data_IF_566799341373
#
_entry.id   IF_566799341373
#
_cell.length_a   1.000
_cell.length_b   1.000
_cell.length_c   1.000
_cell.angle_alpha   90.00
_cell.angle_beta   90.00
_cell.angle_gamma   90.00
#
_symmetry.space_group_name_H-M   'P 1'
#
loop_
_entity.id
_entity.type
_entity.pdbx_description
1 polymer ?
#
# COMPACT_ATOMS: atom_id res chain seq x y z
N UNK A 1 -21.44 -23.42 -18.32
CA UNK A 1 -20.72 -23.74 -16.73
C UNK A 1 -21.42 -22.19 -16.30
N UNK A 2 -22.28 -22.00 -14.86
CA UNK A 2 -22.21 -21.47 -13.86
C UNK A 2 -21.83 -21.59 -13.36
N UNK A 3 -20.55 -20.38 -13.77
CA UNK A 3 -19.43 -19.81 -12.52
C UNK A 3 -20.20 -18.99 -11.61
N UNK A 4 -20.24 -19.48 -10.33
CA UNK A 4 -20.96 -18.91 -9.14
C UNK A 4 -20.46 -17.22 -8.83
N UNK A 5 -21.85 -16.87 -9.41
CA UNK A 5 -22.48 -15.18 -9.66
C UNK A 5 -21.80 -14.78 -7.83
N UNK A 6 -21.80 -15.58 -6.91
CA UNK A 6 -21.62 -15.28 -5.51
C UNK A 6 -20.31 -14.98 -5.46
N UNK A 7 -19.27 -15.54 -5.96
CA UNK A 7 -17.68 -15.74 -5.59
C UNK A 7 -16.89 -14.14 -6.67
N UNK A 8 -18.07 -13.94 -7.94
CA UNK A 8 -17.50 -12.70 -8.28
C UNK A 8 -17.89 -11.42 -7.76
N UNK A 9 -19.30 -11.33 -7.05
CA UNK A 9 -19.73 -10.65 -5.80
C UNK A 9 -18.90 -10.36 -5.07
N UNK A 10 -18.32 -11.45 -4.62
CA UNK A 10 -17.28 -11.43 -3.25
C UNK A 10 -15.56 -10.78 -3.65
N UNK A 11 -15.62 -10.83 -4.96
CA UNK A 11 -13.91 -10.18 -5.02
C UNK A 11 -14.94 -9.08 -5.84
N UNK A 12 -16.10 -8.59 -6.01
CA UNK A 12 -15.88 -6.92 -6.30
C UNK A 12 -16.26 -6.10 -4.74
N UNK A 13 -17.08 -7.31 -3.48
CA UNK A 13 -17.20 -6.66 -2.14
C UNK A 13 -15.55 -6.73 -1.62
N UNK A 14 -14.53 -7.45 -1.77
CA UNK A 14 -13.71 -7.55 -1.85
C UNK A 14 -12.44 -6.22 -1.87
N UNK A 15 -12.47 -6.36 -3.10
CA UNK A 15 -11.94 -4.70 -3.65
C UNK A 15 -12.33 -3.31 -2.79
N UNK A 16 -13.49 -3.58 -3.22
CA UNK A 16 -14.62 -2.01 -2.37
C UNK A 16 -13.72 -1.97 -1.12
N UNK A 17 -13.45 -2.94 0.13
CA UNK A 17 -13.52 -3.08 1.38
C UNK A 17 -11.68 -2.83 1.10
N UNK A 18 -10.75 -3.17 0.24
CA UNK A 18 -9.82 -2.99 -0.39
C UNK A 18 -9.30 -1.47 -0.97
N UNK A 19 -10.26 -0.82 -1.10
CA UNK A 19 -10.28 0.65 -1.99
C UNK A 19 -10.60 1.55 -0.64
N UNK A 20 -11.43 1.47 0.45
CA UNK A 20 -11.54 1.66 1.20
C UNK A 20 -10.26 2.13 2.64
N UNK A 21 -9.72 0.84 2.51
CA UNK A 21 -8.53 0.34 3.33
C UNK A 21 -7.64 1.18 3.30
N UNK A 22 -7.09 1.23 1.26
CA UNK A 22 -6.49 2.03 0.96
C UNK A 22 -6.44 3.76 1.09
N UNK A 23 -7.62 4.16 1.28
CA UNK A 23 -8.02 5.74 1.68
C UNK A 23 -7.75 5.99 2.63
N UNK A 24 -8.01 5.11 4.15
CA UNK A 24 -6.98 5.53 4.72
C UNK A 24 -6.18 5.10 5.45
N UNK A 25 -5.10 4.48 4.87
CA UNK A 25 -3.90 4.56 5.09
C UNK A 25 -3.33 5.72 4.25
N UNK A 26 -3.71 6.30 2.89
CA UNK A 26 -3.30 7.74 2.17
C UNK A 26 -3.88 8.81 3.18
N UNK A 27 -4.67 8.51 3.76
CA UNK A 27 -5.26 9.97 4.67
C UNK A 27 -4.44 9.73 5.96
N UNK A 28 -4.10 8.72 6.63
CA UNK A 28 -2.47 8.31 7.75
C UNK A 28 -1.70 9.03 7.10
N UNK A 29 -1.18 8.76 6.13
CA UNK A 29 0.22 9.28 5.31
C UNK A 29 0.49 10.44 5.22
N UNK A 30 -1.05 11.23 4.59
CA UNK A 30 -0.83 12.58 5.04
C UNK A 30 -1.00 13.57 5.81
N UNK A 31 -1.21 12.64 6.90
CA UNK A 31 -1.63 13.35 8.18
C UNK A 31 0.10 13.48 8.65
N UNK A 32 1.23 12.51 8.62
CA UNK A 32 2.33 12.05 9.29
C UNK A 32 3.31 13.42 7.90
N UNK A 33 2.86 13.28 6.73
CA UNK A 33 2.97 14.13 5.81
C UNK A 33 2.93 15.94 6.70
N UNK A 34 1.84 16.58 6.43
CA UNK A 34 1.00 17.41 7.18
C UNK A 34 2.40 17.97 8.66
N UNK A 35 2.61 17.23 9.19
CA UNK A 35 3.56 16.86 10.62
C UNK A 35 5.15 16.71 10.30
N UNK A 36 5.14 16.51 9.28
CA UNK A 36 7.12 16.49 9.02
C UNK A 36 7.22 17.76 8.46
N UNK A 37 5.82 18.38 7.50
CA UNK A 37 6.44 19.71 7.31
C UNK A 37 5.60 21.38 7.50
N UNK A 38 5.80 21.07 9.05
CA UNK A 38 4.67 21.59 10.08
C UNK A 38 5.66 23.48 9.73
N UNK A 39 6.76 23.47 9.78
CA UNK A 39 7.80 24.58 9.46
C UNK A 39 7.65 25.05 8.09
N UNK A 40 6.90 24.57 7.20
CA UNK A 40 6.16 24.82 5.65
C UNK A 40 5.16 25.28 5.98
N UNK A 41 4.90 26.96 4.86
CA UNK A 41 3.82 27.38 4.79
C UNK A 41 2.95 25.69 4.68
N UNK A 42 1.53 26.30 5.11
CA UNK A 42 0.47 25.56 4.73
C UNK A 42 -0.23 25.57 3.50
N UNK A 43 0.13 26.73 2.37
CA UNK A 43 -0.54 26.82 1.38
C UNK A 43 0.42 25.52 0.46
N UNK A 44 2.02 25.67 0.86
CA UNK A 44 2.77 24.56 0.25
C UNK A 44 2.56 22.62 0.60
N UNK A 45 1.69 22.57 1.76
CA UNK A 45 1.32 21.56 1.84
C UNK A 45 -0.32 21.17 1.11
N UNK A 46 -1.13 22.27 0.66
CA UNK A 46 -2.52 22.29 0.03
C UNK A 46 -1.83 21.47 -1.13
N UNK A 47 -0.83 22.38 -1.78
CA UNK A 47 -0.23 21.84 -3.10
C UNK A 47 0.11 20.62 -3.15
N UNK A 48 1.01 20.04 -2.23
CA UNK A 48 1.18 18.27 -2.11
C UNK A 48 0.50 18.07 -2.29
N UNK A 49 -0.65 18.14 -1.42
CA UNK A 49 -1.42 17.51 -0.87
C UNK A 49 -2.62 17.17 -2.48
N UNK A 50 -3.28 18.05 -2.79
CA UNK A 50 -3.66 18.41 -4.21
C UNK A 50 -2.92 17.96 -5.58
N UNK A 51 -1.56 17.83 -5.82
CA UNK A 51 -0.89 18.13 -7.13
C UNK A 51 -0.52 16.76 -7.24
N UNK A 52 0.28 15.84 -5.93
CA UNK A 52 1.28 15.21 -6.03
C UNK A 52 0.82 13.60 -5.64
N UNK A 53 0.83 13.10 -6.43
CA UNK A 53 0.56 11.33 -6.34
C UNK A 53 1.11 11.02 -4.50
N UNK A 54 0.52 10.08 -4.44
CA UNK A 54 0.44 9.77 -3.12
C UNK A 54 1.87 8.97 -2.80
N UNK A 55 3.04 8.19 -4.02
CA UNK A 55 4.40 8.53 -4.05
C UNK A 55 5.31 9.54 -3.62
N UNK A 56 5.11 10.36 -4.55
CA UNK A 56 5.65 11.59 -4.62
C UNK A 56 5.62 12.50 -2.71
N UNK A 57 4.64 12.19 -2.41
CA UNK A 57 4.27 12.79 -1.29
C UNK A 57 5.13 11.87 -0.05
N UNK A 58 5.00 10.39 -0.12
CA UNK A 58 5.82 9.67 0.80
C UNK A 58 6.87 9.85 0.49
N UNK A 59 7.71 9.98 -0.59
CA UNK A 59 9.16 10.58 -1.12
C UNK A 59 9.65 11.90 -0.09
N UNK A 60 8.94 12.58 -0.35
CA UNK A 60 8.87 14.15 0.18
C UNK A 60 9.07 13.80 1.91
N UNK A 61 7.92 12.87 2.98
CA UNK A 61 7.75 12.65 3.78
C UNK A 61 9.35 11.89 4.60
N UNK A 62 9.66 11.13 3.50
CA UNK A 62 10.92 10.09 3.55
C UNK A 62 12.37 11.01 3.64
N UNK A 63 12.41 12.37 2.71
CA UNK A 63 13.17 13.39 2.70
C UNK A 63 13.27 13.90 3.88
N UNK A 64 12.37 14.35 4.38
CA UNK A 64 12.25 15.41 5.28
C UNK A 64 12.32 14.59 6.86
N UNK A 65 11.87 13.80 7.30
CA UNK A 65 12.05 12.58 8.19
C UNK A 65 13.31 12.51 8.24
N UNK A 66 14.23 12.17 7.57
CA UNK A 66 15.94 12.15 7.67
C UNK A 66 16.55 13.12 7.52
N UNK A 67 16.13 13.92 7.12
CA UNK A 67 16.95 15.66 6.93
C UNK A 67 16.90 16.37 8.48
N UNK A 68 15.41 15.93 8.76
CA UNK A 68 15.13 16.91 10.11
C UNK A 68 15.99 15.83 11.35
N UNK A 69 16.09 14.83 11.46
CA UNK A 69 16.99 13.79 12.76
C UNK A 69 15.45 13.70 14.09
N UNK A 70 14.23 13.65 13.62
CA UNK A 70 13.34 13.66 14.97
C UNK A 70 13.45 12.55 15.50
N UNK A 71 14.58 12.91 16.59
CA UNK A 71 14.73 12.00 17.32
C UNK A 71 14.76 10.37 17.75
N UNK A 72 15.31 9.73 18.52
CA UNK A 72 15.36 8.33 18.55
C UNK A 72 13.97 7.37 17.67
N UNK A 73 12.90 8.05 17.51
CA UNK A 73 11.67 7.01 16.30
C UNK A 73 11.91 7.63 14.82
N UNK A 74 12.30 8.53 14.42
CA UNK A 74 12.63 8.95 13.34
C UNK A 74 12.99 8.21 12.40
N UNK A 75 13.44 6.75 12.32
CA UNK A 75 12.91 5.87 11.52
C UNK A 75 12.12 5.09 11.01
N UNK A 76 11.22 5.42 12.09
CA UNK A 76 9.63 4.45 11.52
C UNK A 76 9.08 4.89 10.73
N UNK A 77 9.73 6.31 9.76
CA UNK A 77 8.71 7.14 8.82
C UNK A 77 9.30 6.26 7.31
N UNK A 78 10.30 6.32 7.47
CA UNK A 78 11.34 5.27 6.20
C UNK A 78 10.44 4.29 6.26
N UNK A 79 11.24 3.68 7.26
CA UNK A 79 10.66 2.49 6.94
C UNK A 79 8.65 2.45 6.61
N UNK A 80 7.90 3.21 7.29
CA UNK A 80 6.50 2.83 6.75
C UNK A 80 6.22 3.15 5.14
N UNK A 81 7.18 4.36 4.78
CA UNK A 81 7.50 4.49 3.49
C UNK A 81 7.77 3.43 2.61
N UNK A 82 8.90 2.72 2.79
CA UNK A 82 9.70 1.60 2.12
C UNK A 82 8.39 0.49 1.90
N UNK A 83 7.67 0.09 3.00
CA UNK A 83 7.07 -0.84 3.12
C UNK A 83 5.58 -0.68 2.23
N UNK A 84 4.93 0.12 2.19
CA UNK A 84 4.25 1.23 0.74
C UNK A 84 4.60 0.91 -0.15
N UNK A 85 5.93 1.20 -0.92
CA UNK A 85 6.22 1.80 -1.80
C UNK A 85 7.00 0.19 -2.46
N UNK A 86 7.27 -0.40 -1.78
CA UNK A 86 7.74 -2.33 -2.19
C UNK A 86 6.64 -2.91 -2.71
N UNK A 87 5.99 -3.80 -2.22
CA UNK A 87 5.23 -5.26 -3.09
C UNK A 87 4.02 -4.33 -2.55
N UNK A 88 3.31 -3.36 -1.66
CA UNK A 88 1.82 -3.34 -1.15
C UNK A 88 1.28 -2.42 -2.22
N UNK A 89 1.91 -1.66 -2.67
CA UNK A 89 1.79 -0.40 -3.91
C UNK A 89 1.38 -1.26 -5.12
N UNK A 90 2.49 -1.64 -5.16
CA UNK A 90 2.45 -2.39 -6.82
C UNK A 90 1.19 -3.52 -7.01
N UNK A 91 1.11 -4.28 -5.87
CA UNK A 91 -0.21 -5.32 -5.91
C UNK A 91 -1.35 -4.66 -6.12
N UNK A 92 -1.85 -3.33 -5.18
CA UNK A 92 -2.84 -2.28 -5.28
C UNK A 92 -3.26 -1.86 -6.32
N UNK A 93 -2.44 -1.67 -7.38
CA UNK A 93 -2.36 -1.00 -8.58
C UNK A 93 -2.33 -2.22 -9.70
N UNK A 94 -2.07 -3.27 -9.46
CA UNK A 94 -2.47 -4.78 -10.04
C UNK A 94 -4.08 -4.65 -10.14
N UNK A 95 -4.51 -4.78 -8.67
CA UNK A 95 -5.48 -4.93 -8.49
C UNK A 95 -6.75 -4.08 -8.69
N UNK A 96 -6.27 -2.67 -8.78
CA UNK A 96 -7.58 -2.20 -9.32
C UNK A 96 -7.03 -1.91 -11.24
N UNK A 97 -6.22 -1.97 -11.89
CA UNK A 97 -6.10 -1.64 -13.40
C UNK A 97 -5.62 -2.90 -14.36
N UNK A 98 -5.65 -4.33 -13.27
CA UNK A 98 -5.74 -5.58 -14.60
C UNK A 98 -6.99 -5.87 -14.43
N UNK A 99 -7.25 -6.47 -16.04
CA UNK A 99 -8.66 -6.81 -15.87
C UNK A 99 -8.81 -8.11 -14.94
N UNK A 100 -9.96 -8.36 -14.36
CA UNK A 100 -10.02 -9.77 -13.68
C UNK A 100 -11.16 -10.29 -14.11
N UNK A 101 -11.10 -11.90 -15.33
CA UNK A 101 -12.04 -12.48 -16.19
C UNK A 101 -12.02 -13.69 -15.51
N UNK A 102 -13.71 -14.24 -15.80
CA UNK A 102 -13.52 -15.50 -15.80
C UNK A 102 -12.30 -16.77 -16.11
N UNK A 103 -11.39 -17.30 -15.62
CA UNK A 103 -10.64 -18.37 -16.44
C UNK A 103 -11.35 -19.67 -15.96
N UNK A 104 -10.87 -20.79 -16.62
CA UNK A 104 -11.22 -22.29 -16.88
C UNK A 104 -11.74 -22.87 -15.65
N UNK A 105 -10.64 -22.42 -14.40
CA UNK A 105 -11.07 -23.25 -13.36
C UNK A 105 -11.14 -22.27 -11.75
N UNK A 106 -10.60 -20.96 -12.08
CA UNK A 106 -10.46 -19.98 -11.13
C UNK A 106 -10.72 -18.46 -11.65
N UNK A 107 -11.03 -17.10 -11.22
CA UNK A 107 -10.99 -15.82 -11.98
C UNK A 107 -9.31 -15.81 -11.74
N UNK A 108 -9.67 -14.82 -13.14
CA UNK A 108 -7.86 -14.75 -13.40
C UNK A 108 -7.75 -13.42 -13.55
N UNK A 109 -6.35 -12.81 -13.14
CA UNK A 109 -6.17 -11.25 -13.61
C UNK A 109 -5.24 -11.39 -14.80
N UNK A 110 -5.32 -10.90 -15.66
CA UNK A 110 -4.56 -10.66 -16.82
C UNK A 110 -3.64 -9.51 -16.64
N UNK A 111 -2.31 -9.79 -16.49
CA UNK A 111 -1.25 -8.53 -16.57
C UNK A 111 -0.61 -8.14 -17.81
N UNK A 112 -0.63 -7.36 -18.75
CA UNK A 112 0.04 -7.08 -20.10
C UNK A 112 2.02 -6.58 -19.22
N UNK A 113 2.91 -7.70 -20.14
CA UNK A 113 3.79 -7.00 -20.34
C UNK A 113 4.28 -6.49 -21.22
N UNK A 114 4.52 -5.57 -22.56
CA UNK A 114 5.16 -5.20 -23.57
C UNK A 114 6.55 -5.40 -22.99
N UNK A 115 7.28 -6.25 -23.87
CA UNK A 115 8.94 -6.43 -24.02
C UNK A 115 9.30 -5.52 -25.42
N UNK A 116 10.45 -4.57 -25.16
CA UNK A 116 11.22 -4.44 -26.69
C UNK A 116 11.97 -5.46 -26.52
N UNK A 117 12.39 -6.15 -27.67
CA UNK A 117 13.06 -7.00 -28.35
C UNK A 117 14.33 -5.93 -28.74
N UNK A 118 15.17 -5.76 -28.62
CA UNK A 118 16.49 -5.21 -29.77
C UNK A 118 16.66 -6.16 -31.64
N UNK A 119 15.82 -5.82 -31.66
CA UNK A 119 15.13 -6.19 -33.11
C UNK A 119 15.84 -5.15 -34.03
N UNK A 120 16.35 -5.00 -35.70
CA UNK A 120 16.10 -3.68 -36.90
C UNK A 120 14.78 -3.81 -36.68
N UNK A 121 13.63 -4.65 -36.43
CA UNK A 121 12.50 -4.02 -36.54
C UNK A 121 11.46 -3.65 -35.31
N UNK A 122 11.20 -3.14 -34.84
CA UNK A 122 10.64 -2.76 -33.69
C UNK A 122 9.33 -3.97 -33.12
N UNK A 123 9.27 -5.12 -32.90
CA UNK A 123 8.41 -6.00 -32.41
C UNK A 123 7.88 -5.90 -31.24
N UNK A 124 6.48 -5.27 -31.40
CA UNK A 124 5.90 -5.10 -30.15
C UNK A 124 5.22 -6.32 -29.69
N UNK A 125 5.62 -7.24 -28.95
CA UNK A 125 5.10 -8.18 -28.30
C UNK A 125 4.48 -8.30 -27.45
N UNK A 126 3.35 -8.40 -27.43
CA UNK A 126 2.30 -8.28 -25.84
C UNK A 126 2.51 -9.44 -24.88
N UNK A 127 3.00 -9.79 -24.41
CA UNK A 127 2.75 -11.12 -23.65
C UNK A 127 1.58 -11.08 -22.12
N UNK A 128 0.45 -11.48 -22.90
CA UNK A 128 -0.26 -11.97 -21.19
C UNK A 128 0.08 -12.85 -20.45
N UNK A 129 -0.05 -12.31 -18.97
CA UNK A 129 0.21 -13.23 -18.18
C UNK A 129 -0.96 -13.77 -17.54
N UNK A 130 -1.38 -14.65 -16.83
CA UNK A 130 -2.52 -14.97 -16.12
C UNK A 130 -2.62 -15.63 -14.33
N UNK A 131 -2.83 -14.74 -13.76
CA UNK A 131 -2.60 -14.96 -12.43
C UNK A 131 -3.57 -15.54 -11.57
N UNK A 132 -4.09 -16.62 -11.21
CA UNK A 132 -5.34 -16.52 -10.00
C UNK A 132 -5.98 -15.78 -8.95
N UNK A 133 -6.57 -15.10 -8.48
CA UNK A 133 -7.13 -14.20 -8.01
C UNK A 133 -8.40 -14.86 -7.33
N UNK A 134 -8.20 -14.60 -5.87
CA UNK A 134 -9.55 -15.07 -4.72
C UNK A 134 -10.00 -13.57 -4.34
N UNK A 135 -11.02 -13.66 -3.60
CA UNK A 135 -11.34 -12.95 -2.75
C UNK A 135 -10.80 -12.58 -1.22
N UNK A 136 -9.90 -14.45 -0.25
CA UNK A 136 -9.49 -14.06 0.09
C UNK A 136 -7.99 -13.37 0.22
N UNK A 137 -7.09 -13.56 -1.12
CA UNK A 137 -6.25 -12.85 -1.41
C UNK A 137 -6.23 -11.62 -1.32
N UNK A 138 -7.37 -10.72 -1.95
CA UNK A 138 -7.81 -9.45 -1.76
C UNK A 138 -7.95 -9.13 -0.07
N UNK A 139 -8.72 -10.09 0.54
CA UNK A 139 -9.08 -9.71 1.72
C UNK A 139 -7.62 -9.82 2.76
N UNK A 140 -7.20 -10.81 2.57
CA UNK A 140 -5.50 -10.56 3.18
C UNK A 140 -4.73 -9.54 2.81
N UNK A 141 -4.86 -8.96 1.74
CA UNK A 141 -3.94 -7.71 1.13
C UNK A 141 -4.73 -6.58 2.11
N UNK A 142 -6.22 -6.61 1.35
CA UNK A 142 -6.58 -5.47 2.74
C UNK A 142 -6.52 -5.80 4.40
N UNK A 143 -6.48 -6.73 4.95
CA UNK A 143 -5.39 -6.70 6.62
C UNK A 143 -3.61 -6.40 6.21
N UNK A 144 -3.53 -6.56 5.37
CA UNK A 144 -1.88 -6.25 5.23
C UNK A 144 -1.89 -4.36 5.39
N UNK A 145 -3.00 -3.74 4.31
CA UNK A 145 -3.19 -2.18 4.08
C UNK A 145 -3.75 -2.11 5.80
N UNK A 146 -4.72 -2.38 5.99
CA UNK A 146 -5.25 -2.35 7.60
C UNK A 146 -4.11 -2.25 8.70
N UNK A 147 -3.46 -2.93 8.32
CA UNK A 147 -1.88 -2.85 8.97
C UNK A 147 -0.93 -2.09 9.06
N UNK A 148 -0.95 -1.69 7.56
CA UNK A 148 0.29 -0.29 7.63
C UNK A 148 -0.71 1.15 8.25
N UNK A 149 -1.74 0.95 7.86
CA UNK A 149 -2.80 2.52 8.54
C UNK A 149 -2.56 2.11 9.79
N UNK A 150 -2.98 1.10 10.54
CA UNK A 150 -2.11 1.07 12.00
C UNK A 150 -1.54 1.85 12.29
N UNK A 151 -0.37 1.39 11.40
CA UNK A 151 1.16 2.18 11.38
C UNK A 151 1.70 3.33 11.48
N UNK A 152 1.07 4.16 10.42
CA UNK A 152 1.29 5.00 10.12
C UNK A 152 -0.07 5.97 11.29
N UNK A 153 -1.54 5.42 11.89
CA UNK A 153 -1.66 6.35 12.86
C UNK A 153 -1.03 5.93 14.39
N UNK A 154 0.15 5.16 14.87
CA UNK A 154 0.82 5.18 15.93
C UNK A 154 1.59 5.75 15.54
N UNK A 155 2.31 6.12 14.26
CA UNK A 155 3.27 6.91 14.07
C UNK A 155 2.29 8.72 14.38
N UNK A 156 1.73 8.67 13.96
CA UNK A 156 1.13 10.58 13.86
C UNK A 156 0.33 10.77 15.32
N UNK A 157 0.09 9.26 16.27
CA UNK A 157 -0.28 9.58 17.45
C UNK A 157 1.38 10.21 18.34
N UNK A 158 2.61 9.29 18.28
CA UNK A 158 3.92 9.90 18.69
C UNK A 158 4.31 11.22 18.08
N UNK A 159 3.85 11.63 17.15
CA UNK A 159 4.26 13.15 16.85
C UNK A 159 3.42 13.80 17.13
N UNK A 160 2.00 13.94 17.39
CA UNK A 160 1.18 14.64 18.81
C UNK A 160 1.78 14.41 19.81
N UNK A 161 2.06 13.79 20.60
CA UNK A 161 2.85 13.37 21.69
C UNK A 161 4.25 14.74 21.63
N UNK A 162 4.67 14.42 21.00
CA UNK A 162 6.09 15.15 21.08
C UNK A 162 5.78 16.81 20.72
N UNK A 163 4.58 17.39 19.73
CA UNK A 163 4.22 18.20 19.49
C UNK A 163 3.31 19.18 21.18
N UNK A 164 3.50 17.86 22.30
CA UNK A 164 2.61 18.38 23.24
C UNK A 164 1.20 18.41 23.46
N UNK A 165 0.53 18.43 21.70
CA UNK A 165 -0.97 18.23 21.96
C UNK A 165 -1.48 17.60 22.38
N UNK A 166 -0.83 16.61 23.04
CA UNK A 166 -1.97 15.11 23.98
C UNK A 166 -0.84 14.79 24.82
N UNK A 167 -1.21 15.17 26.00
CA UNK A 167 -0.32 14.63 27.32
C UNK A 167 -0.83 13.33 27.55
N UNK A 168 -0.58 12.61 26.79
CA UNK A 168 -1.21 10.78 27.67
C UNK A 168 0.65 10.67 27.84
N UNK A 169 0.69 9.74 28.90
CA UNK A 169 1.88 8.78 29.18
C UNK A 169 2.09 7.60 28.12
N UNK A 170 2.82 7.80 27.03
CA UNK A 170 3.19 7.07 25.98
C UNK A 170 3.10 5.51 26.97
N UNK A 171 2.37 4.74 26.29
CA UNK A 171 2.64 3.39 26.54
C UNK A 171 3.29 2.44 25.35
N UNK A 172 5.02 2.55 26.04
CA UNK A 172 5.53 1.62 24.94
C UNK A 172 5.70 0.24 25.04
N UNK A 173 5.39 -0.38 24.18
CA UNK A 173 6.06 -0.20 22.76
C UNK A 173 5.01 -0.10 21.55
N UNK A 174 4.06 1.28 21.61
CA UNK A 174 2.78 0.92 20.30
C UNK A 174 3.10 0.77 19.11
N UNK A 175 4.15 1.72 18.54
CA UNK A 175 4.82 1.87 17.26
C UNK A 175 5.88 0.65 16.76
N UNK A 176 6.65 0.05 17.80
CA UNK A 176 7.61 -1.42 16.99
C UNK A 176 6.37 -2.67 17.14
N UNK A 177 5.48 -2.53 17.73
CA UNK A 177 4.32 -3.19 17.87
C UNK A 177 3.61 -3.41 16.45
N UNK A 178 3.10 -2.09 15.93
CA UNK A 178 2.43 -1.72 14.98
C UNK A 178 3.26 -2.07 13.94
N UNK A 179 4.75 -1.89 13.34
CA UNK A 179 5.33 -1.75 12.50
C UNK A 179 5.49 -3.34 12.42
N UNK A 180 5.83 -4.32 13.12
CA UNK A 180 6.19 -5.87 13.43
C UNK A 180 4.60 -6.49 13.05
N UNK A 181 3.48 -6.20 12.87
CA UNK A 181 2.05 -6.26 12.79
C UNK A 181 2.07 -6.28 11.05
N UNK A 182 2.56 -5.09 10.78
CA UNK A 182 2.07 -4.56 9.82
C UNK A 182 3.55 -5.34 8.56
N UNK A 183 4.68 -5.87 9.45
CA UNK A 183 5.47 -6.77 8.47
C UNK A 183 4.61 -8.41 8.36
N UNK A 184 4.43 -8.62 9.25
CA UNK A 184 3.92 -9.61 9.41
C UNK A 184 2.57 -10.51 8.47
N UNK A 185 1.50 -9.23 8.44
CA UNK A 185 0.69 -8.94 7.27
C UNK A 185 0.83 -9.04 6.24
N UNK A 186 2.01 -7.89 6.16
CA UNK A 186 2.81 -8.14 4.26
C UNK A 186 2.93 -9.65 3.71
N UNK A 187 3.90 -10.17 4.72
CA UNK A 187 4.45 -11.47 4.59
C UNK A 187 3.77 -12.26 4.04
N UNK A 188 2.60 -13.01 5.06
CA UNK A 188 1.24 -13.78 5.06
C UNK A 188 0.60 -13.10 3.45
N UNK A 189 0.33 -12.07 2.99
CA UNK A 189 -0.46 -11.39 1.62
C UNK A 189 0.78 -11.81 1.01
N UNK A 190 2.33 -11.94 0.66
CA UNK A 190 2.89 -12.50 -0.27
C UNK A 190 3.06 -13.60 -0.24
N UNK A 191 3.12 -14.18 0.60
CA UNK A 191 3.69 -16.19 0.82
C UNK A 191 1.98 -16.47 -0.07
N UNK A 192 0.75 -15.86 -0.19
CA UNK A 192 -0.40 -16.34 -0.22
C UNK A 192 -0.25 -15.94 -2.08
N UNK A 193 0.13 -14.45 -1.93
CA UNK A 193 -0.24 -14.18 -3.79
C UNK A 193 1.35 -14.94 -4.39
N UNK A 194 2.09 -15.76 -4.10
CA UNK A 194 3.40 -16.79 -4.56
C UNK A 194 2.74 -17.59 -4.49
N UNK A 195 2.33 -18.27 -3.86
CA UNK A 195 2.10 -19.64 -3.96
C UNK A 195 0.20 -20.04 -5.21
N UNK A 196 -0.22 -19.06 -4.99
CA UNK A 196 -0.81 -18.88 -6.69
C UNK A 196 -0.41 -18.12 -7.87
N UNK A 197 0.90 -17.28 -7.27
CA UNK A 197 1.71 -17.49 -8.84
C UNK A 197 1.88 -18.45 -9.75
N UNK A 198 2.13 -19.51 -8.77
CA UNK A 198 3.48 -20.67 -8.86
C UNK A 198 2.70 -21.61 -9.49
N UNK A 199 1.40 -21.73 -9.67
CA UNK A 199 0.00 -22.88 -10.56
C UNK A 199 0.65 -22.70 -12.06
N UNK A 200 1.54 -23.54 -12.33
CA UNK A 200 1.70 -23.79 -13.83
C UNK A 200 0.93 -24.46 -14.79
#
# INVERSE_FOLDING_TARGET
MAYDEFEIDRIKHALGDMCIAWAHLEEGCFMVLFYTMRDIEYTAYELIRNELDLRGALQVCKGHAVANRWERHSDHIPILVDLIDGEIRAARNRFIHDPITSGVTSYIRQSYVTRYRKSPHKLDVHIGTHTEVSSEEIYTFTRAVRALERYAGSIVQYLDWLDGERQFDWEFPSMELAQLGAHFAITEYTQIAKSRGSVR
#
